data_IF_733312043198
#
_entry.id   IF_733312043198
#
_cell.length_a   1.000
_cell.length_b   1.000
_cell.length_c   1.000
_cell.angle_alpha   90.00
_cell.angle_beta   90.00
_cell.angle_gamma   90.00
#
_symmetry.space_group_name_H-M   'P 1'
#
loop_
_entity.id
_entity.type
_entity.pdbx_description
1 polymer ?
#
# COMPACT_ATOMS: atom_id res chain seq x y z
N UNK A 1 -3.66 11.47 -9.68
CA UNK A 1 -2.92 11.39 -8.74
C UNK A 1 -1.55 10.70 -8.57
N UNK A 2 -1.41 10.10 -9.15
CA UNK A 2 0.48 9.57 -8.93
C UNK A 2 0.95 10.44 -10.31
N UNK A 3 0.04 10.05 -11.38
CA UNK A 3 0.58 10.70 -12.59
C UNK A 3 1.25 12.46 -12.19
N UNK A 4 -0.11 12.79 -11.20
CA UNK A 4 -0.43 14.55 -11.28
C UNK A 4 1.07 14.87 -10.69
N UNK A 5 1.78 13.89 -9.34
CA UNK A 5 2.92 14.14 -9.21
C UNK A 5 4.31 13.66 -10.20
N UNK A 6 4.41 13.54 -11.44
CA UNK A 6 5.15 12.98 -12.18
C UNK A 6 5.77 11.51 -12.08
N UNK A 7 4.46 10.67 -11.25
CA UNK A 7 5.08 9.33 -11.02
C UNK A 7 4.29 7.95 -12.12
N UNK A 8 5.73 8.15 -13.05
CA UNK A 8 4.98 6.68 -14.42
C UNK A 8 4.75 5.64 -13.80
N UNK A 9 3.79 4.98 -14.42
CA UNK A 9 4.04 3.04 -14.16
C UNK A 9 3.15 2.69 -15.13
N UNK A 10 3.16 1.51 -15.36
CA UNK A 10 2.73 0.48 -16.04
C UNK A 10 1.38 -0.15 -15.31
N UNK A 11 1.47 -0.47 -13.94
CA UNK A 11 0.54 -1.13 -13.26
C UNK A 11 0.73 -0.74 -11.60
N UNK A 12 -0.21 -0.72 -10.89
CA UNK A 12 -0.96 0.05 -10.07
C UNK A 12 -1.53 -0.81 -8.76
N UNK A 13 -1.23 -0.65 -7.87
CA UNK A 13 -1.95 -1.30 -6.82
C UNK A 13 -2.14 -0.29 -5.44
N UNK A 14 -3.07 -0.52 -4.47
CA UNK A 14 -3.15 0.14 -3.22
C UNK A 14 -3.66 -0.74 -2.45
N UNK A 15 -3.30 -0.39 -0.94
CA UNK A 15 -3.66 -1.50 0.38
C UNK A 15 -3.79 -0.27 0.86
N UNK A 16 -4.84 -0.15 1.69
CA UNK A 16 -5.33 1.19 2.79
C UNK A 16 -5.76 0.51 3.59
N UNK A 17 -5.85 0.56 5.44
CA UNK A 17 -6.51 1.05 6.54
C UNK A 17 -6.45 1.77 7.34
N UNK A 18 -7.28 1.64 8.31
CA UNK A 18 -7.14 2.71 9.36
C UNK A 18 -7.81 1.98 10.69
N UNK A 19 -6.73 2.61 11.47
CA UNK A 19 -7.59 1.94 12.88
C UNK A 19 -6.50 1.54 13.82
N UNK A 20 -5.13 0.73 13.21
CA UNK A 20 -4.04 -0.64 13.23
C UNK A 20 -3.39 0.92 14.20
N UNK A 21 -2.53 0.32 15.40
CA UNK A 21 -1.88 1.25 15.94
C UNK A 21 -0.14 1.69 15.79
N UNK A 22 -0.07 0.15 15.05
CA UNK A 22 1.41 -0.21 14.45
C UNK A 22 1.74 -0.49 13.28
N UNK A 23 2.76 -0.30 12.62
CA UNK A 23 2.70 -0.48 11.55
C UNK A 23 2.92 -2.20 11.06
N UNK A 24 3.53 -2.84 12.43
CA UNK A 24 3.51 -4.29 12.08
C UNK A 24 1.92 -4.89 12.17
N UNK A 25 0.79 -4.01 13.17
CA UNK A 25 -0.75 -4.22 13.09
C UNK A 25 -0.99 -4.15 11.68
N UNK A 26 -0.85 -3.24 11.09
CA UNK A 26 -1.48 -3.64 9.64
C UNK A 26 -0.65 -4.35 9.08
N UNK A 27 0.41 -4.36 8.59
CA UNK A 27 0.83 -5.45 7.67
C UNK A 27 0.57 -6.90 7.85
N UNK A 28 0.22 -7.07 9.39
CA UNK A 28 -0.28 -8.32 9.69
C UNK A 28 -1.54 -8.37 9.53
N UNK A 29 -2.51 -6.82 9.20
CA UNK A 29 -3.90 -7.33 8.81
C UNK A 29 -4.02 -7.27 7.37
N UNK A 30 -2.88 -6.44 6.76
CA UNK A 30 -2.88 -7.11 5.10
C UNK A 30 -2.47 -8.25 4.13
N UNK A 31 -1.60 -8.57 5.00
CA UNK A 31 -0.89 -10.35 4.81
C UNK A 31 -2.15 -10.72 5.17
N UNK A 32 -3.34 -11.20 6.39
CA UNK A 32 -4.52 -11.59 6.58
C UNK A 32 -5.38 -11.52 5.71
N UNK A 33 -5.69 -10.67 4.71
CA UNK A 33 -6.51 -10.25 3.40
C UNK A 33 -5.86 -10.75 1.99
N UNK A 34 -6.90 -11.94 1.39
CA UNK A 34 -5.99 -11.96 0.40
C UNK A 34 -5.84 -11.63 -0.92
N UNK A 35 -7.02 -10.44 -0.57
CA UNK A 35 -6.71 -9.19 -1.68
C UNK A 35 -5.66 -8.43 -1.64
N UNK A 36 -5.21 -7.76 -0.15
CA UNK A 36 -4.26 -7.20 0.11
C UNK A 36 -2.60 -7.83 0.56
N UNK A 37 -2.91 -9.55 0.21
CA UNK A 37 -1.37 -9.88 0.69
C UNK A 37 -1.41 -10.22 -0.68
N UNK A 38 -2.43 -10.33 -1.80
CA UNK A 38 -2.21 -10.62 -3.36
C UNK A 38 -1.23 -9.62 -3.68
N UNK A 39 -1.80 -7.65 -3.51
CA UNK A 39 -0.63 -6.81 -3.20
C UNK A 39 0.63 -6.71 -3.33
N UNK A 40 0.97 -7.27 -1.92
CA UNK A 40 2.36 -7.35 -1.35
C UNK A 40 3.11 -8.36 -2.04
N UNK A 41 2.79 -9.52 -2.33
CA UNK A 41 3.57 -10.69 -3.11
C UNK A 41 3.47 -10.49 -4.31
N UNK A 42 3.06 -9.60 -5.28
CA UNK A 42 2.92 -9.33 -6.51
C UNK A 42 3.94 -8.96 -7.49
N UNK A 43 4.69 -9.47 -7.69
CA UNK A 43 5.99 -9.85 -8.48
C UNK A 43 6.04 -8.94 -9.78
N UNK A 44 4.56 -8.49 -10.15
CA UNK A 44 4.53 -7.52 -11.32
C UNK A 44 4.72 -6.09 -10.61
N UNK A 45 5.29 -5.45 -9.50
CA UNK A 45 4.91 -4.50 -8.67
C UNK A 45 6.54 -4.59 -8.74
N UNK A 46 7.42 -3.15 -8.48
CA UNK A 46 9.00 -2.89 -8.13
C UNK A 46 9.08 -1.91 -7.28
N UNK A 47 8.28 -1.23 -6.92
CA UNK A 47 8.25 -0.13 -5.78
C UNK A 47 7.20 0.17 -5.10
N UNK A 48 7.11 0.75 -4.23
CA UNK A 48 5.92 0.73 -2.72
C UNK A 48 6.45 2.05 -2.72
N UNK A 49 5.76 3.05 -2.21
CA UNK A 49 5.19 4.43 -1.63
C UNK A 49 4.51 3.59 -0.10
N UNK A 50 4.67 4.28 1.25
CA UNK A 50 4.33 4.10 2.32
C UNK A 50 3.78 5.03 2.91
N UNK A 51 2.46 5.43 3.41
CA UNK A 51 1.81 6.65 4.36
C UNK A 51 1.47 6.24 5.25
N UNK A 52 1.39 7.18 6.40
CA UNK A 52 0.73 7.46 7.80
C UNK A 52 -0.04 8.38 8.49
N UNK A 53 -0.88 8.73 8.46
CA UNK A 53 -1.72 9.63 9.15
C UNK A 53 -2.27 9.21 10.90
N UNK A 54 -1.35 9.70 11.44
CA UNK A 54 -2.00 9.93 12.93
C UNK A 54 -3.05 10.30 13.27
N UNK A 55 -4.21 11.54 12.28
CA UNK A 55 -5.24 11.87 13.06
C UNK A 55 -6.22 10.32 12.29
N UNK A 56 -6.13 9.65 13.13
CA UNK A 56 -7.33 8.53 12.52
C UNK A 56 -6.66 7.25 12.27
N UNK A 57 -5.13 7.62 12.08
CA UNK A 57 -4.26 6.02 12.04
C UNK A 57 -4.73 5.51 10.51
N UNK A 58 -4.78 6.24 9.67
CA UNK A 58 -4.70 6.23 7.98
C UNK A 58 -3.21 5.18 7.76
N UNK A 59 -3.67 3.97 7.33
CA UNK A 59 -2.22 3.64 6.86
C UNK A 59 -2.80 3.24 5.25
N UNK A 60 -1.23 3.73 4.64
CA UNK A 60 -1.50 3.33 2.92
C UNK A 60 -0.45 2.58 2.37
N UNK A 61 -0.66 1.42 1.39
CA UNK A 61 0.61 1.05 0.76
C UNK A 61 0.54 1.82 -0.79
N UNK A 62 1.06 2.20 -1.62
CA UNK A 62 0.83 2.36 -3.09
C UNK A 62 1.86 1.71 -3.69
N UNK A 63 1.59 0.46 -4.66
CA UNK A 63 2.12 0.22 -5.23
C UNK A 63 2.39 0.29 -6.83
N UNK A 64 3.87 0.47 -7.52
CA UNK A 64 3.90 0.44 -8.57
C UNK A 64 4.66 -0.71 -9.74
N UNK A 65 4.50 -0.63 -10.53
CA UNK A 65 5.32 -1.98 -11.64
C UNK A 65 5.73 -0.76 -12.40
N UNK A 66 7.00 -0.70 -13.07
CA UNK A 66 7.73 0.37 -14.18
C UNK A 66 7.91 0.06 -15.25
#
# INVERSE_FOLDING_TARGET
MMRDFGVSYRTAGENIAKGQRTPQEVVNAWMNSAGHRANILNRNFTHIGVGFDGNGNYWTQMFIGK
#
